data_IF_170080767065
#
_entry.id   IF_170080767065
#
_cell.length_a   1.000
_cell.length_b   1.000
_cell.length_c   1.000
_cell.angle_alpha   90.00
_cell.angle_beta   90.00
_cell.angle_gamma   90.00
#
_symmetry.space_group_name_H-M   'P 1'
#
loop_
_entity.id
_entity.type
_entity.pdbx_description
1 polymer ?
#
# COMPACT_ATOMS: atom_id res chain seq x y z
N UNK A 1 -9.67 16.47 -12.69
CA UNK A 1 -8.85 16.13 -12.30
C UNK A 1 -8.26 15.07 -13.08
N UNK A 2 -7.37 15.11 -14.14
CA UNK A 2 -6.89 13.83 -14.81
C UNK A 2 -6.79 12.88 -13.88
N UNK A 3 -6.95 11.09 -13.93
CA UNK A 3 -6.32 10.04 -13.82
C UNK A 3 -4.90 10.18 -13.53
N UNK A 4 -4.20 10.57 -14.45
CA UNK A 4 -2.75 10.75 -13.86
C UNK A 4 -2.27 11.56 -12.99
N UNK A 5 -2.89 12.98 -12.91
CA UNK A 5 -2.54 13.48 -11.72
C UNK A 5 -2.87 13.21 -10.33
N UNK A 6 -3.89 12.36 -10.27
CA UNK A 6 -4.54 11.56 -9.42
C UNK A 6 -3.22 11.04 -8.44
N UNK A 7 -2.85 10.05 -9.46
CA UNK A 7 -2.03 9.11 -8.85
C UNK A 7 -0.94 9.82 -8.63
N UNK A 8 -0.19 10.85 -9.11
CA UNK A 8 0.98 11.44 -8.96
C UNK A 8 1.12 12.49 -7.80
N UNK A 9 -0.53 13.15 -6.70
CA UNK A 9 -0.91 13.44 -6.06
C UNK A 9 -0.72 12.81 -4.84
N UNK A 10 -1.27 11.45 -4.98
CA UNK A 10 -1.29 10.34 -3.61
C UNK A 10 -0.11 9.79 -3.58
N UNK A 11 1.06 9.54 -4.88
CA UNK A 11 2.00 8.40 -4.52
C UNK A 11 3.52 10.10 -4.24
N UNK A 12 3.06 11.38 -4.10
CA UNK A 12 4.32 11.76 -3.45
C UNK A 12 3.77 11.79 -1.99
N UNK A 13 2.94 11.92 -1.33
CA UNK A 13 2.67 11.79 0.48
C UNK A 13 3.04 10.07 0.43
N UNK A 14 2.75 9.10 -0.24
CA UNK A 14 2.73 7.93 -0.14
C UNK A 14 4.55 7.78 0.08
N UNK A 15 5.24 8.25 -1.00
CA UNK A 15 6.43 8.03 -0.90
C UNK A 15 7.40 9.03 0.48
N UNK A 16 7.13 9.79 0.39
CA UNK A 16 7.22 10.83 1.34
C UNK A 16 7.02 10.05 3.39
N UNK A 17 5.72 9.00 3.32
CA UNK A 17 5.60 8.44 4.69
C UNK A 17 6.50 7.35 4.36
N UNK A 18 6.89 6.62 3.72
CA UNK A 18 7.54 5.75 3.24
C UNK A 18 9.56 6.07 3.73
N UNK A 19 9.44 6.80 3.25
CA UNK A 19 11.24 7.44 3.58
C UNK A 19 10.90 7.90 4.84
N UNK A 20 10.04 8.71 6.00
CA UNK A 20 10.04 8.90 7.62
C UNK A 20 9.60 7.32 8.24
N UNK A 21 9.48 6.35 7.40
CA UNK A 21 9.27 5.23 8.06
C UNK A 21 10.94 4.73 7.72
N UNK A 22 12.11 5.36 7.50
CA UNK A 22 13.10 4.90 7.20
C UNK A 22 13.22 4.01 6.21
N UNK A 23 12.24 3.86 4.89
CA UNK A 23 12.51 3.06 3.40
C UNK A 23 13.49 3.80 2.92
N UNK A 24 14.10 2.47 2.41
CA UNK A 24 14.64 3.26 0.57
C UNK A 24 13.80 2.44 -0.24
N UNK A 25 13.37 3.33 -1.25
CA UNK A 25 12.41 3.12 -2.35
C UNK A 25 12.44 2.15 -3.02
N UNK A 26 12.18 0.78 -3.51
CA UNK A 26 12.80 -0.19 -4.31
C UNK A 26 11.36 -0.67 -5.41
N UNK A 27 11.97 -1.41 -6.39
CA UNK A 27 11.00 -1.60 -7.25
C UNK A 27 10.01 -2.49 -6.16
N UNK A 28 8.54 -2.87 -6.50
CA UNK A 28 7.64 -3.54 -6.02
C UNK A 28 8.10 -5.14 -6.43
N UNK A 29 8.38 -6.24 -5.89
CA UNK A 29 8.59 -7.74 -6.34
C UNK A 29 7.76 -7.83 -7.26
N UNK A 30 7.71 -9.45 -7.94
CA UNK A 30 6.61 -9.97 -8.99
C UNK A 30 5.78 -10.18 -7.80
N UNK A 31 6.14 -11.10 -6.71
CA UNK A 31 5.05 -11.73 -5.99
C UNK A 31 5.41 -11.26 -4.50
N UNK A 32 4.69 -11.72 -3.45
CA UNK A 32 4.95 -11.41 -2.15
C UNK A 32 3.66 -11.41 -0.97
N UNK A 33 3.52 -11.39 0.39
CA UNK A 33 3.18 -11.48 1.26
C UNK A 33 3.26 -10.82 2.29
N UNK A 34 2.66 -9.86 2.75
CA UNK A 34 2.97 -8.69 3.81
C UNK A 34 1.83 -8.51 4.99
N UNK A 35 2.41 -8.51 6.29
CA UNK A 35 1.40 -8.65 6.88
C UNK A 35 1.41 -6.90 7.16
N UNK A 36 -0.45 -6.87 8.38
CA UNK A 36 -0.69 -5.39 8.35
C UNK A 36 -0.08 -5.01 9.36
N UNK A 37 0.92 -4.28 9.05
CA UNK A 37 1.54 -3.18 10.47
C UNK A 37 1.17 -1.98 10.89
N UNK A 38 0.17 -1.29 10.31
CA UNK A 38 -0.43 -0.33 10.91
C UNK A 38 -1.67 -0.08 9.73
N UNK A 39 -2.93 0.53 10.16
CA UNK A 39 -4.20 1.04 9.31
C UNK A 39 -4.88 1.97 9.63
N UNK A 40 -4.78 3.44 8.82
CA UNK A 40 -5.38 4.78 8.99
C UNK A 40 -6.55 5.11 8.14
N UNK A 41 -7.51 5.72 8.87
CA UNK A 41 -9.19 6.01 7.87
C UNK A 41 -8.50 7.61 7.44
N UNK A 42 -8.70 7.67 6.70
CA UNK A 42 -9.20 9.69 5.99
C UNK A 42 -10.34 10.04 6.19
N UNK A 43 -10.42 10.86 7.07
CA UNK A 43 -11.94 11.76 6.94
C UNK A 43 -11.66 13.25 7.37
N UNK A 44 -12.50 13.44 6.35
CA UNK A 44 -12.36 15.31 6.53
C UNK A 44 -11.07 16.04 6.30
N UNK A 45 -9.91 15.78 5.37
CA UNK A 45 -8.83 15.69 5.96
C UNK A 45 -7.59 15.38 6.92
N UNK A 46 -8.27 14.84 7.97
CA UNK A 46 -7.77 14.08 9.03
C UNK A 46 -7.24 12.82 8.77
N UNK A 47 -6.12 12.45 9.62
CA UNK A 47 -5.74 10.93 9.62
C UNK A 47 -5.82 10.55 10.73
N UNK A 48 -6.76 9.23 10.63
CA UNK A 48 -6.56 8.64 12.09
C UNK A 48 -6.61 7.54 12.28
N UNK A 49 -5.87 6.47 13.28
CA UNK A 49 -5.25 5.48 13.59
C UNK A 49 -6.66 4.24 13.69
N UNK A 50 -6.54 3.60 12.67
CA UNK A 50 -7.98 2.52 12.91
C UNK A 50 -7.76 1.45 13.40
N UNK A 51 -8.63 1.19 14.52
CA UNK A 51 -8.16 0.34 15.33
C UNK A 51 -9.81 -1.22 15.45
N UNK A 52 -9.37 -2.19 15.88
CA UNK A 52 -10.40 -3.22 15.94
C UNK A 52 -10.73 -4.95 14.69
N UNK A 53 -11.44 -5.44 15.02
CA UNK A 53 -11.16 -6.90 14.61
C UNK A 53 -11.46 -6.60 13.30
N UNK A 54 -12.15 -5.67 12.07
CA UNK A 54 -12.58 -5.62 11.25
C UNK A 54 -11.40 -5.35 10.20
N UNK A 55 -9.98 -4.90 10.76
CA UNK A 55 -8.81 -4.59 9.45
C UNK A 55 -8.41 -5.70 9.09
N UNK A 56 -7.82 -4.96 7.63
CA UNK A 56 -6.54 -6.36 6.85
C UNK A 56 -5.78 -6.79 7.59
N UNK A 57 -5.61 -8.27 7.72
CA UNK A 57 -4.58 -9.05 7.89
C UNK A 57 -3.43 -8.94 7.71
N UNK A 58 -2.97 -8.85 6.33
CA UNK A 58 -2.26 -8.50 5.43
C UNK A 58 -2.47 -8.53 3.89
N UNK A 59 -1.35 -8.94 3.11
CA UNK A 59 -1.93 -8.70 1.44
C UNK A 59 -0.99 -9.09 0.79
N UNK A 60 -1.31 -9.48 -0.56
CA UNK A 60 -0.67 -10.08 -1.47
C UNK A 60 -0.57 -10.16 -2.59
N UNK A 61 0.47 -10.33 -3.48
CA UNK A 61 0.65 -9.86 -4.59
C UNK A 61 0.82 -11.57 -5.32
N UNK A 62 0.46 -11.63 -6.49
CA UNK A 62 0.17 -12.72 -7.32
C UNK A 62 0.86 -12.38 -8.79
N UNK A 63 1.91 -13.39 -9.06
CA UNK A 63 2.40 -13.25 -10.64
C UNK A 63 1.89 -12.79 -11.58
N UNK A 64 0.26 -13.04 -11.47
CA UNK A 64 -0.53 -12.53 -12.77
C UNK A 64 -1.12 -11.05 -12.87
N UNK A 65 -0.45 -10.51 -11.95
CA UNK A 65 -0.89 -8.68 -12.42
C UNK A 65 -1.56 -8.83 -10.86
N UNK A 66 -1.96 -9.47 -10.17
CA UNK A 66 -3.42 -9.41 -9.22
C UNK A 66 -2.72 -9.12 -7.92
N UNK A 67 -3.59 -8.45 -7.25
CA UNK A 67 -3.16 -8.04 -5.41
C UNK A 67 -4.14 -8.66 -4.90
N UNK A 68 -4.38 -8.89 -3.29
CA UNK A 68 -5.48 -9.28 -2.35
C UNK A 68 -5.14 -8.90 -1.20
N UNK A 69 -6.18 -8.27 -0.26
CA UNK A 69 -6.39 -7.36 1.26
C UNK A 69 -6.63 -8.87 1.37
N UNK A 70 -6.03 -9.23 2.72
CA UNK A 70 -6.70 -9.87 3.74
C UNK A 70 -7.19 -9.46 5.02
N UNK A 71 -8.15 -10.35 5.30
CA UNK A 71 -8.98 -10.55 6.28
C UNK A 71 -9.03 -11.67 7.42
N UNK A 72 -9.31 -11.38 8.87
CA UNK A 72 -9.93 -13.05 9.44
C UNK A 72 -10.60 -13.92 8.73
N UNK A 73 -11.44 -13.23 7.78
CA UNK A 73 -12.46 -13.82 7.53
C UNK A 73 -12.09 -14.15 6.18
N UNK A 74 -10.65 -13.59 5.59
CA UNK A 74 -10.58 -14.41 3.89
C UNK A 74 -9.91 -13.17 3.27
N UNK A 75 -10.56 -12.89 1.79
CA UNK A 75 -10.30 -11.86 1.08
C UNK A 75 -10.68 -10.63 1.29
N UNK A 76 -10.04 -9.44 1.74
CA UNK A 76 -11.32 -8.67 1.95
C UNK A 76 -11.55 -7.83 0.76
N UNK A 77 -10.19 -7.84 -0.15
CA UNK A 77 -10.48 -7.03 -1.25
C UNK A 77 -9.25 -7.68 -2.41
N UNK A 78 -9.91 -7.72 -3.45
CA UNK A 78 -8.79 -7.93 -4.94
C UNK A 78 -9.23 -7.22 -5.88
N UNK A 79 -7.76 -6.87 -6.29
CA UNK A 79 -7.82 -6.04 -8.19
C UNK A 79 -6.53 -6.56 -8.58
N UNK A 80 -6.53 -5.27 -9.32
CA UNK A 80 -4.97 -5.65 -10.69
C UNK A 80 -4.27 -4.53 -10.05
N UNK A 81 -2.78 -4.75 -9.74
CA UNK A 81 -1.99 -3.79 -10.15
C UNK A 81 -0.64 -3.42 -11.13
N UNK A 82 -0.84 -2.18 -11.79
CA UNK A 82 0.13 -1.51 -12.22
C UNK A 82 1.28 -1.14 -12.28
N UNK A 83 2.85 -1.12 -12.26
CA UNK A 83 4.11 -0.55 -12.42
C UNK A 83 4.02 1.00 -12.86
N UNK A 84 4.15 1.97 -12.11
CA UNK A 84 4.40 3.22 -12.57
C UNK A 84 5.94 3.27 -12.43
N UNK A 85 6.95 3.05 -13.44
CA UNK A 85 8.76 3.19 -13.16
C UNK A 85 9.00 3.83 -12.89
N UNK A 86 8.22 5.27 -13.30
CA UNK A 86 9.03 6.64 -13.29
C UNK A 86 8.87 7.37 -11.71
N UNK A 87 8.07 6.65 -11.00
CA UNK A 87 7.94 7.12 -9.53
C UNK A 87 8.16 5.96 -8.40
N UNK A 88 8.53 5.17 -8.84
CA UNK A 88 8.76 3.41 -7.92
C UNK A 88 7.68 2.98 -7.18
N UNK A 89 6.05 3.57 -7.74
CA UNK A 89 5.06 2.91 -7.41
C UNK A 89 4.54 1.87 -8.01
N UNK A 90 3.32 1.33 -7.28
CA UNK A 90 2.52 0.56 -7.77
C UNK A 90 0.86 1.78 -7.95
N UNK A 91 0.28 1.75 -8.98
CA UNK A 91 -1.25 1.81 -8.90
C UNK A 91 -2.00 0.40 -8.60
N UNK A 92 -2.84 0.35 -7.96
CA UNK A 92 -3.95 -0.43 -7.25
C UNK A 92 -4.92 0.09 -7.78
N UNK A 93 -5.72 -0.94 -8.78
CA UNK A 93 -7.02 -0.91 -8.94
C UNK A 93 -8.39 -2.06 -8.29
N UNK A 94 -8.79 -1.55 -7.45
CA UNK A 94 -9.81 -2.81 -6.61
C UNK A 94 -11.18 -2.93 -7.55
N UNK A 95 -11.31 -4.03 -7.61
CA UNK A 95 -12.38 -4.86 -8.52
C UNK A 95 -13.81 -4.72 -7.97
N UNK A 96 -14.15 -4.32 -6.33
CA UNK A 96 -14.77 -4.67 -5.90
C UNK A 96 -16.21 -3.59 -5.05
N UNK A 97 -15.04 -2.18 -4.99
CA UNK A 97 -15.29 -1.00 -4.48
C UNK A 97 -15.30 0.36 -5.74
N UNK A 98 -16.21 0.49 -5.71
CA UNK A 98 -16.85 1.85 -6.45
C UNK A 98 -15.31 2.37 -7.10
N UNK A 99 -14.93 1.46 -8.23
CA UNK A 99 -13.30 2.18 -8.80
C UNK A 99 -12.61 2.73 -8.02
N UNK A 100 -11.92 2.17 -6.89
CA UNK A 100 -11.58 3.52 -6.03
C UNK A 100 -9.82 2.88 -6.54
N UNK A 101 -9.47 3.67 -6.82
CA UNK A 101 -7.97 3.77 -7.06
C UNK A 101 -7.14 4.01 -5.88
N UNK A 102 -5.79 3.04 -5.63
CA UNK A 102 -4.88 3.69 -4.60
C UNK A 102 -3.58 3.24 -4.98
N UNK A 103 -2.82 3.89 -4.24
CA UNK A 103 -1.20 3.63 -5.06
C UNK A 103 -0.47 2.34 -3.59
N UNK A 104 0.28 1.88 -4.49
CA UNK A 104 1.39 1.81 -3.44
C UNK A 104 2.78 2.10 -3.59
N UNK A 105 3.04 2.10 -2.69
CA UNK A 105 4.45 2.43 -3.08
C UNK A 105 5.66 1.36 -1.53
N UNK A 106 6.63 0.37 -2.27
CA UNK A 106 7.27 -0.23 -1.49
C UNK A 106 8.42 0.38 -1.65
N UNK A 107 9.23 -0.08 -0.25
CA UNK A 107 10.69 -0.35 0.02
C UNK A 107 10.90 -0.96 1.24
N UNK A 108 12.33 -1.48 1.27
CA UNK A 108 13.31 -1.30 2.19
C UNK A 108 13.74 -0.69 3.57
N UNK A 109 13.28 -1.16 4.58
CA UNK A 109 13.85 -0.41 6.12
C UNK A 109 15.27 -1.36 6.13
N UNK A 110 16.18 -0.77 6.56
CA UNK A 110 17.43 -1.45 7.20
C UNK A 110 17.78 -0.71 8.26
N UNK A 111 17.94 -1.89 9.33
CA UNK A 111 17.92 -1.62 10.61
C UNK A 111 19.81 -1.76 11.03
N UNK A 112 19.69 -1.17 12.19
CA UNK A 112 21.55 -0.92 12.52
C UNK A 112 22.43 -2.17 12.60
N UNK A 113 21.40 -3.38 12.81
CA UNK A 113 22.39 -4.51 12.86
C UNK A 113 22.49 -5.29 11.41
N UNK A 114 21.92 -4.76 10.59
CA UNK A 114 22.02 -4.97 9.15
C UNK A 114 20.93 -5.86 8.31
N UNK A 115 20.11 -5.84 9.57
CA UNK A 115 18.40 -7.01 9.46
C UNK A 115 17.66 -6.09 8.15
N UNK A 116 17.00 -6.58 7.12
CA UNK A 116 16.37 -5.70 6.62
C UNK A 116 14.70 -6.19 6.87
N UNK A 117 13.56 -5.11 6.37
CA UNK A 117 12.29 -5.26 6.52
C UNK A 117 11.61 -4.51 5.23
N UNK A 118 10.94 -5.19 4.56
CA UNK A 118 10.32 -4.79 3.60
C UNK A 118 8.69 -4.19 3.72
N UNK A 119 8.58 -2.72 3.49
CA UNK A 119 7.54 -2.04 3.45
C UNK A 119 6.66 -1.98 1.85
N UNK A 120 5.34 -2.27 2.53
CA UNK A 120 4.51 -1.96 1.18
C UNK A 120 3.29 -0.54 1.90
N UNK A 121 3.53 0.23 1.51
CA UNK A 121 2.44 1.37 1.68
C UNK A 121 1.27 1.80 0.83
N UNK A 122 -0.42 1.30 1.13
CA UNK A 122 -0.76 1.26 0.24
C UNK A 122 -1.37 2.72 0.34
N UNK A 123 -1.87 3.41 -0.04
CA UNK A 123 -2.62 5.19 -0.25
C UNK A 123 -3.64 5.41 -1.31
N UNK A 124 -4.99 5.20 -0.46
CA UNK A 124 -5.88 6.08 -1.14
C UNK A 124 -6.77 7.33 -0.27
N UNK A 125 -7.41 7.89 -1.31
CA UNK A 125 -8.24 8.72 -0.78
C UNK A 125 -8.73 8.74 0.67
N UNK A 126 -9.31 7.35 1.24
CA UNK A 126 -10.28 7.17 2.55
C UNK A 126 -9.08 6.27 3.42
N UNK A 127 -7.62 6.04 3.23
CA UNK A 127 -7.22 5.31 3.75
C UNK A 127 -5.76 5.36 3.59
N UNK A 128 -4.78 4.66 4.50
CA UNK A 128 -3.57 4.07 4.30
C UNK A 128 -2.95 3.09 5.39
N UNK A 129 -2.44 2.31 4.53
CA UNK A 129 -2.10 0.93 5.00
C UNK A 129 -0.58 0.61 5.00
N UNK A 130 0.24 0.49 5.75
CA UNK A 130 1.37 -0.12 6.19
C UNK A 130 1.08 -1.64 6.57
N UNK A 131 1.74 -2.12 5.34
CA UNK A 131 2.35 -3.61 5.69
C UNK A 131 4.00 -3.80 5.69
N UNK A 132 4.46 -4.88 6.28
CA UNK A 132 5.46 -5.13 6.47
C UNK A 132 5.72 -7.07 6.21
N UNK A 133 7.41 -6.96 5.53
CA UNK A 133 7.49 -8.46 5.55
C UNK A 133 9.22 -8.21 6.08
#
# INVERSE_FOLDING_TARGET
MTKRMRIFFLALPALLFLFLQGCAPAALPETGGWELESASIIENGQIHMAEGENLPTGCRLEGNGTFAILSPQGTAAKGTYTRQPMIQAVRLEFLFSDASTAVGTYGIRTYADGTQSETLLITSDTFILSFIR
#
